data_IF_487989123084
#
_entry.id   IF_487989123084
#
_cell.length_a   1.000
_cell.length_b   1.000
_cell.length_c   1.000
_cell.angle_alpha   90.00
_cell.angle_beta   90.00
_cell.angle_gamma   90.00
#
_symmetry.space_group_name_H-M   'P 1'
#
loop_
_entity.id
_entity.type
_entity.pdbx_description
1 polymer ?
2 polymer ?
3 water ?
#
# COMPACT_ATOMS: atom_id res chain seq x y z
N UNK A 6 -12.79 -9.93 11.92
CA UNK A 6 -12.06 -10.46 13.12
C UNK A 6 -10.95 -9.48 13.54
N UNK A 7 -10.53 -9.44 14.82
CA UNK A 7 -9.42 -8.59 15.24
C UNK A 7 -8.09 -8.92 14.55
N UNK A 8 -7.86 -10.19 14.20
CA UNK A 8 -6.63 -10.59 13.46
C UNK A 8 -6.66 -9.93 12.07
N UNK A 9 -7.79 -9.86 11.39
CA UNK A 9 -7.83 -9.18 10.06
C UNK A 9 -7.45 -7.72 10.26
N UNK A 10 -8.03 -7.07 11.25
CA UNK A 10 -7.78 -5.63 11.49
C UNK A 10 -6.32 -5.42 11.83
N UNK A 11 -5.73 -6.31 12.61
CA UNK A 11 -4.31 -6.11 12.99
C UNK A 11 -3.43 -6.30 11.75
N UNK A 12 -3.74 -7.20 10.84
CA UNK A 12 -2.93 -7.36 9.62
C UNK A 12 -3.07 -6.10 8.78
N UNK A 13 -4.26 -5.53 8.71
CA UNK A 13 -4.44 -4.33 7.85
C UNK A 13 -3.68 -3.16 8.53
N UNK A 14 -3.76 -3.04 9.87
CA UNK A 14 -3.00 -1.98 10.61
C UNK A 14 -1.52 -2.09 10.27
N UNK A 15 -1.00 -3.32 10.26
CA UNK A 15 0.45 -3.53 9.94
C UNK A 15 0.73 -3.11 8.49
N UNK A 16 -0.20 -3.37 7.57
CA UNK A 16 -0.04 -2.94 6.17
C UNK A 16 -0.03 -1.41 6.13
N UNK A 17 -0.88 -0.74 6.89
CA UNK A 17 -0.94 0.73 6.88
C UNK A 17 0.43 1.26 7.35
N UNK A 18 1.00 0.70 8.41
CA UNK A 18 2.32 1.13 8.91
C UNK A 18 3.37 0.89 7.83
N UNK A 19 3.33 -0.26 7.16
CA UNK A 19 4.28 -0.54 6.05
C UNK A 19 4.19 0.59 5.02
N UNK A 20 2.98 0.99 4.67
CA UNK A 20 2.81 2.03 3.61
C UNK A 20 3.34 3.38 4.09
N UNK A 21 3.20 3.70 5.36
CA UNK A 21 3.77 4.96 5.93
C UNK A 21 5.30 4.93 5.80
N UNK A 22 5.89 3.77 6.09
CA UNK A 22 7.36 3.58 5.97
C UNK A 22 7.75 3.75 4.50
N UNK A 23 7.02 3.15 3.57
CA UNK A 23 7.36 3.27 2.14
C UNK A 23 7.21 4.74 1.72
N UNK A 24 6.20 5.43 2.22
CA UNK A 24 6.00 6.86 1.91
C UNK A 24 7.24 7.64 2.33
N UNK A 25 7.72 7.39 3.53
CA UNK A 25 8.88 8.13 4.08
C UNK A 25 10.14 7.89 3.23
N UNK A 26 10.31 6.68 2.74
CA UNK A 26 11.46 6.33 1.86
C UNK A 26 11.34 7.08 0.52
N UNK A 27 10.17 7.00 -0.09
CA UNK A 27 10.00 7.46 -1.49
C UNK A 27 9.80 8.97 -1.55
N UNK A 28 9.27 9.60 -0.53
CA UNK A 28 8.88 11.02 -0.67
C UNK A 28 10.11 11.93 -0.74
N UNK A 29 9.88 13.12 -1.28
CA UNK A 29 10.80 14.28 -1.21
C UNK A 29 10.05 15.39 -0.47
N UNK A 30 8.85 15.10 0.05
CA UNK A 30 8.13 16.05 0.93
C UNK A 30 9.11 16.40 2.03
N UNK A 31 9.56 17.65 2.01
CA UNK A 31 10.52 18.19 3.00
C UNK A 31 9.73 19.06 3.99
N UNK A 34 5.72 19.09 9.13
CA UNK A 34 4.61 18.22 9.61
C UNK A 34 3.99 17.47 8.42
N UNK A 35 4.83 16.91 7.53
CA UNK A 35 4.42 16.05 6.38
C UNK A 35 3.18 16.62 5.67
N UNK A 36 3.28 17.84 5.16
CA UNK A 36 2.17 18.57 4.52
C UNK A 36 1.55 17.83 3.35
N UNK A 37 2.27 16.91 2.72
CA UNK A 37 1.77 16.13 1.55
C UNK A 37 0.69 15.12 1.97
N UNK A 38 0.59 14.77 3.25
CA UNK A 38 -0.42 13.82 3.82
C UNK A 38 -1.56 14.68 4.39
N UNK A 39 -2.75 14.59 3.82
CA UNK A 39 -3.89 15.46 4.26
C UNK A 39 -4.95 14.64 5.00
N UNK A 40 -5.21 14.97 6.27
CA UNK A 40 -6.14 14.18 7.12
C UNK A 40 -7.52 14.21 6.47
N UNK A 41 -7.95 15.32 5.92
CA UNK A 41 -9.32 15.41 5.36
C UNK A 41 -9.44 14.48 4.14
N UNK A 42 -8.38 14.37 3.33
CA UNK A 42 -8.37 13.46 2.16
C UNK A 42 -8.40 12.00 2.64
N UNK A 43 -7.70 11.70 3.73
CA UNK A 43 -7.70 10.30 4.22
C UNK A 43 -9.11 9.94 4.73
N UNK A 44 -9.74 10.82 5.50
CA UNK A 44 -11.10 10.54 6.04
C UNK A 44 -12.07 10.38 4.86
N UNK A 45 -12.03 11.29 3.90
CA UNK A 45 -12.95 11.20 2.74
C UNK A 45 -12.72 9.88 2.02
N UNK A 46 -11.48 9.50 1.79
CA UNK A 46 -11.20 8.24 1.09
C UNK A 46 -11.74 7.04 1.88
N UNK A 47 -11.61 7.06 3.21
CA UNK A 47 -12.11 5.94 4.04
C UNK A 47 -13.64 5.84 3.97
N UNK A 48 -14.30 6.98 3.80
CA UNK A 48 -15.77 7.03 3.61
C UNK A 48 -16.17 6.53 2.20
N UNK A 49 -15.45 6.92 1.16
CA UNK A 49 -15.97 6.83 -0.22
C UNK A 49 -15.41 5.67 -1.02
N UNK A 50 -14.34 5.01 -0.60
CA UNK A 50 -13.82 3.88 -1.40
C UNK A 50 -14.96 2.88 -1.62
N UNK A 51 -15.29 2.51 -2.88
CA UNK A 51 -16.42 1.62 -3.13
C UNK A 51 -16.13 0.15 -2.83
N UNK A 52 -17.18 -0.62 -2.60
CA UNK A 52 -17.10 -2.08 -2.61
C UNK A 52 -16.87 -2.68 -1.24
N UNK A 53 -17.05 -3.99 -1.19
CA UNK A 53 -16.82 -4.77 0.03
C UNK A 53 -15.31 -4.95 0.23
N UNK A 54 -14.92 -5.39 1.44
CA UNK A 54 -13.50 -5.65 1.70
C UNK A 54 -12.81 -6.53 0.64
N UNK A 55 -13.43 -7.63 0.18
CA UNK A 55 -12.73 -8.49 -0.80
C UNK A 55 -12.35 -7.66 -2.03
N UNK A 56 -13.25 -6.85 -2.54
CA UNK A 56 -12.99 -6.05 -3.79
C UNK A 56 -11.87 -5.04 -3.53
N UNK A 57 -11.87 -4.44 -2.35
CA UNK A 57 -10.83 -3.44 -2.04
C UNK A 57 -9.51 -4.21 -1.97
N UNK A 58 -9.49 -5.34 -1.30
CA UNK A 58 -8.24 -6.14 -1.17
C UNK A 58 -7.68 -6.51 -2.56
N UNK A 59 -8.54 -6.83 -3.51
CA UNK A 59 -8.06 -7.22 -4.86
C UNK A 59 -7.37 -6.03 -5.51
N UNK A 60 -7.92 -4.84 -5.34
CA UNK A 60 -7.33 -3.60 -5.91
C UNK A 60 -6.01 -3.32 -5.20
N UNK A 61 -5.99 -3.46 -3.87
CA UNK A 61 -4.75 -3.20 -3.11
C UNK A 61 -3.67 -4.18 -3.60
N UNK A 62 -4.00 -5.45 -3.77
CA UNK A 62 -3.02 -6.44 -4.24
C UNK A 62 -2.49 -6.07 -5.63
N UNK A 63 -3.37 -5.70 -6.55
CA UNK A 63 -2.93 -5.30 -7.91
C UNK A 63 -1.94 -4.15 -7.80
N UNK A 64 -2.27 -3.13 -7.00
CA UNK A 64 -1.40 -1.93 -6.85
C UNK A 64 -0.06 -2.34 -6.22
N UNK A 65 -0.08 -3.24 -5.25
CA UNK A 65 1.20 -3.64 -4.59
C UNK A 65 2.04 -4.42 -5.60
N UNK A 66 1.43 -5.26 -6.43
CA UNK A 66 2.19 -6.02 -7.45
C UNK A 66 2.83 -5.02 -8.41
N UNK A 67 2.14 -3.94 -8.73
CA UNK A 67 2.69 -2.90 -9.62
C UNK A 67 3.90 -2.20 -8.96
N UNK A 68 3.77 -1.84 -7.71
CA UNK A 68 4.89 -1.18 -6.99
C UNK A 68 6.07 -2.15 -6.91
N UNK A 69 5.80 -3.39 -6.58
CA UNK A 69 6.89 -4.40 -6.49
C UNK A 69 7.65 -4.49 -7.82
N UNK A 70 6.94 -4.49 -8.94
CA UNK A 70 7.56 -4.60 -10.28
C UNK A 70 8.44 -3.36 -10.50
N UNK A 71 7.97 -2.18 -10.14
CA UNK A 71 8.79 -0.94 -10.29
C UNK A 71 10.06 -1.09 -9.45
N UNK A 72 9.93 -1.47 -8.20
CA UNK A 72 11.14 -1.52 -7.34
C UNK A 72 12.09 -2.66 -7.74
N UNK A 73 11.60 -3.84 -8.13
CA UNK A 73 12.49 -4.98 -8.47
C UNK A 73 13.13 -4.77 -9.83
N UNK A 74 12.34 -4.40 -10.83
CA UNK A 74 12.82 -4.33 -12.23
C UNK A 74 13.41 -2.96 -12.51
N UNK A 75 12.99 -1.94 -11.77
CA UNK A 75 13.57 -0.60 -11.99
C UNK A 75 12.74 0.23 -12.95
N UNK A 76 11.64 -0.29 -13.51
CA UNK A 76 10.83 0.47 -14.52
C UNK A 76 9.33 0.39 -14.17
N UNK B 5 24.16 -1.38 -0.24
CA UNK B 5 23.20 -1.61 -1.38
C UNK B 5 23.68 -2.66 -2.39
N UNK B 6 23.99 -3.88 -1.93
CA UNK B 6 24.64 -4.94 -2.75
C UNK B 6 23.77 -5.31 -4.00
N UNK B 7 24.42 -5.40 -5.16
CA UNK B 7 23.87 -5.88 -6.45
C UNK B 7 22.77 -4.99 -7.01
N UNK B 8 22.66 -3.73 -6.57
CA UNK B 8 21.39 -2.97 -6.81
C UNK B 8 21.72 -1.57 -7.31
N UNK B 9 21.07 -1.13 -8.38
CA UNK B 9 21.29 0.24 -8.90
C UNK B 9 20.31 1.21 -8.26
N UNK B 10 20.60 2.52 -8.34
CA UNK B 10 19.64 3.50 -7.86
C UNK B 10 18.34 3.43 -8.68
N UNK B 11 17.25 3.78 -8.02
CA UNK B 11 15.91 3.84 -8.65
C UNK B 11 15.82 5.20 -9.34
N UNK B 12 15.46 5.18 -10.62
CA UNK B 12 15.35 6.44 -11.36
C UNK B 12 14.35 7.37 -10.69
N UNK B 13 14.48 8.70 -10.88
CA UNK B 13 13.47 9.63 -10.38
C UNK B 13 12.06 9.29 -10.86
N UNK B 14 11.91 8.97 -12.16
CA UNK B 14 10.57 8.70 -12.70
C UNK B 14 9.97 7.47 -12.02
N UNK B 15 10.76 6.42 -11.78
CA UNK B 15 10.22 5.21 -11.14
C UNK B 15 9.91 5.54 -9.68
N UNK B 16 10.77 6.31 -9.03
CA UNK B 16 10.55 6.73 -7.63
C UNK B 16 9.19 7.45 -7.49
N UNK B 17 8.94 8.46 -8.33
CA UNK B 17 7.66 9.21 -8.27
C UNK B 17 6.48 8.30 -8.64
N UNK B 18 6.63 7.44 -9.64
CA UNK B 18 5.55 6.47 -10.01
C UNK B 18 5.18 5.63 -8.79
N UNK B 19 6.19 5.11 -8.12
CA UNK B 19 5.96 4.24 -6.96
C UNK B 19 5.31 5.07 -5.83
N UNK B 20 5.82 6.27 -5.57
CA UNK B 20 5.25 7.15 -4.52
C UNK B 20 3.76 7.41 -4.79
N UNK B 21 3.39 7.65 -6.03
CA UNK B 21 1.99 7.96 -6.34
C UNK B 21 1.14 6.75 -6.01
N UNK B 22 1.60 5.58 -6.39
CA UNK B 22 0.79 4.35 -6.12
C UNK B 22 0.70 4.13 -4.60
N UNK B 23 1.79 4.33 -3.88
CA UNK B 23 1.82 4.14 -2.42
C UNK B 23 0.80 5.09 -1.76
N UNK B 24 0.70 6.34 -2.23
CA UNK B 24 -0.30 7.30 -1.73
C UNK B 24 -1.71 6.76 -1.92
N UNK B 25 -2.01 6.21 -3.09
CA UNK B 25 -3.34 5.65 -3.40
C UNK B 25 -3.57 4.47 -2.45
N UNK B 26 -2.54 3.65 -2.24
CA UNK B 26 -2.64 2.47 -1.35
C UNK B 26 -2.94 2.92 0.07
N UNK B 27 -2.33 3.99 0.55
CA UNK B 27 -2.59 4.42 1.94
C UNK B 27 -4.06 4.82 2.09
N UNK B 28 -4.59 5.54 1.13
CA UNK B 28 -6.03 5.92 1.14
C UNK B 28 -6.90 4.65 1.14
N UNK B 29 -6.62 3.68 0.26
CA UNK B 29 -7.46 2.47 0.15
C UNK B 29 -7.36 1.63 1.42
N UNK B 30 -6.17 1.53 1.99
CA UNK B 30 -6.01 0.68 3.19
C UNK B 30 -6.75 1.35 4.37
N UNK B 31 -6.83 2.68 4.46
CA UNK B 31 -7.73 3.33 5.44
C UNK B 31 -9.18 2.92 5.24
N UNK B 32 -9.66 2.90 4.00
CA UNK B 32 -11.06 2.47 3.71
C UNK B 32 -11.22 1.01 4.11
N UNK B 33 -10.23 0.18 3.83
CA UNK B 33 -10.32 -1.26 4.13
C UNK B 33 -10.42 -1.45 5.65
N UNK B 34 -9.63 -0.70 6.40
CA UNK B 34 -9.66 -0.82 7.88
C UNK B 34 -11.08 -0.41 8.34
N UNK B 35 -11.68 0.65 7.78
CA UNK B 35 -13.08 1.09 8.12
C UNK B 35 -14.10 -0.01 7.79
N UNK B 36 -14.14 -0.48 6.55
CA UNK B 36 -15.19 -1.44 6.15
C UNK B 36 -14.98 -2.72 6.94
N UNK B 37 -13.75 -3.16 7.22
CA UNK B 37 -13.64 -4.44 7.97
C UNK B 37 -14.25 -4.28 9.36
N UNK B 38 -14.05 -3.14 9.99
CA UNK B 38 -14.55 -2.91 11.36
C UNK B 38 -16.07 -2.81 11.35
N UNK B 39 -16.67 -2.31 10.28
CA UNK B 39 -18.11 -2.01 10.25
C UNK B 39 -18.96 -3.14 9.66
N UNK B 40 -18.40 -4.04 8.86
CA UNK B 40 -19.17 -5.08 8.15
C UNK B 40 -19.96 -5.91 9.15
N UNK B 41 -21.25 -6.13 8.89
CA UNK B 41 -22.11 -6.97 9.77
C UNK B 41 -22.74 -8.10 8.94
N UNK B 42 -22.88 -9.29 9.55
CA UNK B 42 -23.50 -10.48 8.93
C UNK B 42 -24.99 -10.45 9.27
N UNK B 43 -25.85 -10.40 8.25
CA UNK B 43 -27.33 -10.47 8.42
C UNK B 43 -27.84 -11.79 7.82
N UNK C 5 13.83 21.85 -4.36
CA UNK C 5 12.82 22.36 -5.38
C UNK C 5 13.44 22.39 -6.78
N UNK C 6 14.50 21.59 -6.93
CA UNK C 6 15.47 21.55 -8.04
C UNK C 6 15.20 20.27 -8.86
N UNK C 7 14.47 19.37 -8.19
CA UNK C 7 13.77 18.22 -8.78
C UNK C 7 13.74 17.07 -7.81
N UNK C 8 13.58 15.85 -8.31
CA UNK C 8 13.63 14.59 -7.52
C UNK C 8 14.91 13.86 -7.87
N UNK C 9 15.65 13.38 -6.89
CA UNK C 9 16.89 12.61 -7.14
C UNK C 9 16.57 11.12 -7.20
N UNK C 10 17.49 10.32 -7.73
CA UNK C 10 17.33 8.89 -7.71
C UNK C 10 17.28 8.39 -6.26
N UNK C 11 16.53 7.32 -6.05
CA UNK C 11 16.54 6.61 -4.75
C UNK C 11 17.87 5.85 -4.63
N UNK C 12 18.51 5.95 -3.50
CA UNK C 12 19.75 5.17 -3.28
C UNK C 12 19.46 3.67 -3.38
N UNK C 13 20.45 2.83 -3.74
CA UNK C 13 20.24 1.38 -3.72
C UNK C 13 19.75 0.85 -2.37
N UNK C 14 20.31 1.33 -1.28
CA UNK C 14 19.90 0.80 0.05
C UNK C 14 18.43 1.16 0.33
N UNK C 15 18.01 2.35 -0.06
CA UNK C 15 16.61 2.77 0.16
C UNK C 15 15.72 1.95 -0.77
N UNK C 16 16.17 1.67 -1.99
CA UNK C 16 15.42 0.78 -2.90
C UNK C 16 15.23 -0.61 -2.31
N UNK C 17 16.29 -1.18 -1.74
CA UNK C 17 16.24 -2.52 -1.10
C UNK C 17 15.30 -2.45 0.12
N UNK C 18 15.33 -1.40 0.90
CA UNK C 18 14.44 -1.28 2.07
C UNK C 18 12.97 -1.24 1.60
N UNK C 19 12.68 -0.48 0.54
CA UNK C 19 11.31 -0.38 0.00
C UNK C 19 10.88 -1.74 -0.53
N UNK C 20 11.77 -2.48 -1.18
CA UNK C 20 11.50 -3.87 -1.63
C UNK C 20 11.19 -4.78 -0.45
N UNK C 21 11.95 -4.67 0.63
CA UNK C 21 11.72 -5.49 1.86
C UNK C 21 10.28 -5.24 2.32
N UNK C 22 9.89 -3.98 2.43
CA UNK C 22 8.58 -3.61 2.97
C UNK C 22 7.48 -4.10 2.03
N UNK C 23 7.66 -3.93 0.72
CA UNK C 23 6.62 -4.38 -0.21
C UNK C 23 6.42 -5.91 -0.10
N UNK C 24 7.48 -6.66 0.22
CA UNK C 24 7.38 -8.10 0.49
C UNK C 24 6.43 -8.39 1.64
N UNK C 25 6.54 -7.62 2.71
CA UNK C 25 5.70 -7.79 3.89
C UNK C 25 4.26 -7.48 3.46
N UNK C 26 4.05 -6.40 2.73
CA UNK C 26 2.71 -6.00 2.27
C UNK C 26 2.10 -7.10 1.38
N UNK C 27 2.88 -7.71 0.49
CA UNK C 27 2.34 -8.73 -0.45
C UNK C 27 2.00 -9.99 0.32
N UNK C 28 2.81 -10.38 1.31
CA UNK C 28 2.45 -11.59 2.08
C UNK C 28 1.14 -11.33 2.85
N UNK C 29 0.99 -10.15 3.44
CA UNK C 29 -0.21 -9.85 4.23
C UNK C 29 -1.43 -9.77 3.32
N UNK C 30 -1.33 -9.04 2.23
CA UNK C 30 -2.50 -8.91 1.33
C UNK C 30 -2.89 -10.27 0.75
N UNK C 31 -1.92 -11.14 0.45
CA UNK C 31 -2.21 -12.48 -0.09
C UNK C 31 -3.03 -13.28 0.92
N UNK C 32 -2.69 -13.18 2.21
CA UNK C 32 -3.39 -13.92 3.26
C UNK C 32 -4.78 -13.33 3.44
N UNK C 33 -4.91 -11.99 3.41
CA UNK C 33 -6.24 -11.35 3.53
C UNK C 33 -7.10 -11.75 2.33
N UNK C 34 -6.52 -11.74 1.14
CA UNK C 34 -7.25 -12.14 -0.09
C UNK C 34 -7.79 -13.57 0.12
N UNK C 35 -6.96 -14.51 0.56
CA UNK C 35 -7.37 -15.92 0.72
C UNK C 35 -8.50 -16.01 1.75
N UNK C 36 -8.36 -15.31 2.87
CA UNK C 36 -9.39 -15.32 3.92
C UNK C 36 -10.71 -14.81 3.37
N UNK C 37 -10.70 -13.65 2.73
CA UNK C 37 -11.95 -13.03 2.27
C UNK C 37 -12.51 -13.81 1.08
N UNK C 38 -11.67 -14.38 0.22
CA UNK C 38 -12.11 -15.22 -0.91
C UNK C 38 -12.83 -16.46 -0.34
N UNK C 39 -12.30 -17.01 0.75
CA UNK C 39 -12.89 -18.21 1.38
C UNK C 39 -14.26 -17.82 1.93
N UNK C 40 -14.37 -16.68 2.61
CA UNK C 40 -15.68 -16.21 3.12
C UNK C 40 -16.68 -16.14 1.96
N UNK C 41 -16.30 -15.50 0.85
CA UNK C 41 -17.21 -15.29 -0.32
C UNK C 41 -17.57 -16.67 -0.90
N UNK C 42 -16.58 -17.56 -1.06
CA UNK C 42 -16.79 -18.85 -1.76
C UNK C 42 -17.57 -19.83 -0.86
N UNK C 43 -17.32 -19.82 0.45
CA UNK C 43 -18.06 -20.69 1.41
C UNK C 43 -19.54 -20.27 1.36
N UNK C 44 -19.80 -18.94 1.31
CA UNK C 44 -21.19 -18.41 1.25
C UNK C 44 -21.85 -18.85 -0.07
N UNK C 45 -21.17 -18.75 -1.22
CA UNK C 45 -21.76 -19.09 -2.55
C UNK C 45 -22.11 -20.59 -2.57
N UNK C 46 -21.14 -21.45 -2.21
CA UNK C 46 -21.34 -22.89 -1.95
C UNK C 46 -22.40 -23.03 -0.85
#
# INVERSE_FOLDING_TARGET
GPGSASPDLLSEVSEMKQDLIKMTAILTTDVSDKAGSIKVKELVKAAEEEPGEPFEIVERVKEDLEKVNEILRSGT
GPGSGFGTSPLTPSARISALNIVGDLLRKVGALESKLAACRNFAKDQASRK
GPGSGFGTSPLTPSARISALNIVGDLLRKVGALESKLAACRNFAKDQASRK
#
